data_IF_158601540838
#
_entry.id   IF_158601540838
#
_cell.length_a   1.000
_cell.length_b   1.000
_cell.length_c   1.000
_cell.angle_alpha   90.00
_cell.angle_beta   90.00
_cell.angle_gamma   90.00
#
_symmetry.space_group_name_H-M   'P 1'
#
loop_
_entity.id
_entity.type
_entity.pdbx_description
1 polymer ?
#
# COMPACT_ATOMS: atom_id res chain seq x y z
N UNK A 1 -15.00 37.10 36.42
CA UNK A 1 -15.88 35.98 36.24
C UNK A 1 -15.69 35.65 35.00
N UNK A 2 -15.16 34.91 34.54
CA UNK A 2 -14.68 33.99 33.21
C UNK A 2 -15.31 32.62 32.81
N UNK A 3 -16.00 33.13 31.57
CA UNK A 3 -16.97 31.26 31.60
C UNK A 3 -16.24 30.44 30.76
N UNK A 4 -15.41 29.23 31.15
CA UNK A 4 -14.59 28.52 30.51
C UNK A 4 -15.49 28.12 29.31
N UNK A 5 -14.90 28.74 28.33
CA UNK A 5 -14.75 28.11 26.69
C UNK A 5 -14.70 26.35 26.52
N UNK A 6 -16.02 25.48 27.11
CA UNK A 6 -15.88 24.48 27.33
C UNK A 6 -16.84 23.60 26.04
N UNK A 7 -16.41 24.04 24.97
CA UNK A 7 -16.60 23.49 23.75
C UNK A 7 -16.15 22.59 22.82
N UNK A 8 -16.16 21.19 23.60
CA UNK A 8 -16.09 20.10 22.76
C UNK A 8 -16.88 19.85 21.27
N UNK A 9 -16.07 20.18 20.20
CA UNK A 9 -16.35 19.95 19.04
C UNK A 9 -16.13 18.47 18.79
N UNK A 10 -16.98 17.37 19.22
CA UNK A 10 -17.05 16.43 18.50
C UNK A 10 -17.78 16.65 16.76
N UNK A 11 -16.23 16.66 16.01
CA UNK A 11 -16.57 16.89 14.85
C UNK A 11 -17.58 15.33 14.21
N UNK A 12 -19.07 15.60 13.61
CA UNK A 12 -19.50 14.67 13.61
C UNK A 12 -18.96 13.88 12.36
N UNK A 13 -19.21 12.65 11.55
CA UNK A 13 -18.47 12.47 10.54
C UNK A 13 -18.54 13.54 9.38
N UNK A 14 -17.09 13.62 8.95
CA UNK A 14 -16.84 14.76 7.94
C UNK A 14 -17.60 14.43 6.83
N UNK A 15 -18.39 15.61 6.04
CA UNK A 15 -18.94 15.46 4.80
C UNK A 15 -18.54 16.50 3.52
N UNK A 16 -18.85 16.07 2.81
CA UNK A 16 -18.87 17.25 1.54
C UNK A 16 -19.20 18.97 1.87
N UNK A 17 -18.47 19.81 1.18
CA UNK A 17 -18.87 21.08 1.84
C UNK A 17 -18.03 21.48 3.35
N UNK A 18 -17.66 20.63 3.71
CA UNK A 18 -17.28 21.26 5.21
C UNK A 18 -15.82 21.64 4.78
N UNK A 19 -15.26 22.64 5.92
CA UNK A 19 -14.18 23.19 5.69
C UNK A 19 -12.81 22.32 6.94
N UNK A 20 -11.85 22.37 6.50
CA UNK A 20 -10.81 21.31 7.97
C UNK A 20 -9.83 22.25 7.67
N UNK A 21 -9.25 23.23 8.58
CA UNK A 21 -7.75 23.90 8.34
C UNK A 21 -8.19 24.88 6.96
N UNK A 22 -7.25 24.49 6.27
CA UNK A 22 -7.25 25.23 5.02
C UNK A 22 -7.76 24.44 4.18
N UNK A 23 -8.50 23.53 4.00
CA UNK A 23 -8.82 23.03 3.15
C UNK A 23 -10.70 22.54 3.09
N UNK A 24 -11.35 22.70 1.49
CA UNK A 24 -12.54 22.33 1.61
C UNK A 24 -13.14 21.16 0.98
N UNK A 25 -13.67 19.88 1.70
CA UNK A 25 -13.84 18.58 1.40
C UNK A 25 -15.04 18.52 0.06
N UNK A 26 -14.14 17.84 -0.66
CA UNK A 26 -15.43 18.12 -1.89
C UNK A 26 -16.34 16.90 -2.16
N UNK A 27 -15.15 15.44 -2.63
CA UNK A 27 -16.38 14.37 -1.66
C UNK A 27 -15.60 13.00 -1.49
N UNK A 28 -15.82 12.15 -0.88
CA UNK A 28 -15.22 10.87 -0.05
C UNK A 28 -14.51 10.19 -1.17
N UNK A 29 -12.74 9.79 -1.19
CA UNK A 29 -12.19 8.99 -2.03
C UNK A 29 -12.16 7.65 -1.28
N UNK A 30 -12.27 7.31 -0.17
CA UNK A 30 -12.05 5.71 0.03
C UNK A 30 -12.61 6.42 1.78
N UNK A 31 -12.47 4.82 2.37
CA UNK A 31 -12.76 5.04 4.01
C UNK A 31 -12.14 3.33 4.59
N UNK A 32 -11.06 3.85 5.46
CA UNK A 32 -10.63 2.63 6.02
C UNK A 32 -11.01 2.36 7.44
N UNK A 33 -9.92 1.52 7.74
CA UNK A 33 -10.65 1.10 9.77
C UNK A 33 -10.41 2.36 10.78
N UNK A 34 -9.58 3.46 10.07
CA UNK A 34 -9.08 4.06 11.36
C UNK A 34 -9.10 6.14 10.49
N UNK A 35 -9.14 6.09 9.45
CA UNK A 35 -9.27 7.12 8.74
C UNK A 35 -10.36 7.16 7.45
N UNK A 36 -10.80 8.32 7.32
CA UNK A 36 -11.65 8.73 5.87
C UNK A 36 -10.51 9.91 4.94
N UNK A 37 -10.60 9.41 3.91
CA UNK A 37 -9.64 10.09 2.57
C UNK A 37 -10.89 11.04 1.96
N UNK A 38 -10.66 11.79 1.73
CA UNK A 38 -11.03 12.80 1.03
C UNK A 38 -10.60 13.63 -0.22
N UNK A 39 -11.27 14.08 -1.39
CA UNK A 39 -10.66 14.77 -2.27
C UNK A 39 -11.09 16.26 -1.27
N UNK A 40 -9.74 16.91 -1.71
CA UNK A 40 -10.03 18.18 -0.88
C UNK A 40 -9.58 19.38 -1.65
N UNK A 41 -10.02 20.89 -1.34
CA UNK A 41 -9.28 21.62 -2.40
C UNK A 41 -8.65 22.43 -0.99
N UNK A 42 -7.30 22.97 -1.52
CA UNK A 42 -6.45 24.19 -0.36
C UNK A 42 -7.42 25.43 -1.02
N UNK A 43 -7.58 25.80 0.41
CA UNK A 43 -8.70 26.95 0.01
C UNK A 43 -8.04 28.63 -0.97
N UNK A 44 -6.30 28.40 -0.90
CA UNK A 44 -6.16 29.57 -1.51
C UNK A 44 -5.34 29.39 -2.03
N UNK A 45 -4.38 28.10 -2.69
CA UNK A 45 -3.69 27.74 -3.92
C UNK A 45 -4.66 27.59 -4.59
N UNK A 46 -5.57 26.99 -4.22
CA UNK A 46 -6.36 25.93 -5.17
C UNK A 46 -6.31 24.60 -5.98
N UNK A 47 -5.65 24.02 -5.18
CA UNK A 47 -4.77 22.91 -5.37
C UNK A 47 -5.63 21.73 -5.00
N UNK A 48 -5.85 20.79 -5.83
CA UNK A 48 -6.76 19.31 -5.17
C UNK A 48 -5.30 18.92 -4.54
N UNK A 49 -6.27 18.31 -3.27
CA UNK A 49 -5.22 17.27 -2.23
C UNK A 49 -6.01 15.64 -1.70
N UNK A 50 -5.65 14.87 -1.72
CA UNK A 50 -5.91 13.98 -1.03
C UNK A 50 -5.73 14.25 0.84
N UNK A 51 -7.04 14.73 1.46
CA UNK A 51 -6.75 14.74 2.69
C UNK A 51 -7.27 13.54 3.69
N UNK A 52 -6.62 13.23 4.54
CA UNK A 52 -6.80 11.76 5.63
C UNK A 52 -7.30 12.65 6.81
N UNK A 53 -8.55 12.13 7.19
CA UNK A 53 -8.67 12.46 8.68
C UNK A 53 -8.89 11.55 9.36
N UNK A 54 -8.40 11.27 10.97
CA UNK A 54 -8.28 10.75 11.36
C UNK A 54 -10.24 10.21 12.37
N UNK A 55 -10.24 8.66 11.57
CA UNK A 55 -11.82 8.45 12.94
C UNK A 55 -11.25 8.53 14.42
N UNK A 56 -11.88 9.30 15.41
CA UNK A 56 -11.83 9.43 16.77
C UNK A 56 -12.14 8.69 17.34
N UNK A 57 -13.09 7.76 16.68
CA UNK A 57 -14.47 6.85 17.16
C UNK A 57 -14.24 5.28 18.01
N UNK A 58 -12.99 5.05 17.31
CA UNK A 58 -13.17 3.44 18.16
C UNK A 58 -11.64 3.51 19.16
N UNK A 59 -10.47 4.12 19.17
CA UNK A 59 -9.15 3.48 19.75
C UNK A 59 -8.22 4.76 20.05
N UNK A 60 -8.62 5.73 20.32
CA UNK A 60 -8.26 7.25 20.02
C UNK A 60 -6.72 6.96 20.17
N UNK A 61 -5.78 6.71 21.41
CA UNK A 61 -4.46 6.51 21.37
C UNK A 61 -3.48 5.65 20.50
N UNK A 62 -3.69 4.53 20.22
CA UNK A 62 -3.44 3.71 18.94
C UNK A 62 -3.45 4.40 18.25
N UNK A 63 -4.52 4.64 17.38
CA UNK A 63 -4.96 4.84 15.87
C UNK A 63 -4.08 6.38 15.71
N UNK A 64 -4.35 7.27 16.73
CA UNK A 64 -3.53 8.62 16.63
C UNK A 64 -1.89 8.48 16.36
N UNK A 65 -1.54 7.26 17.47
CA UNK A 65 0.14 7.14 17.04
C UNK A 65 0.22 6.21 15.75
N UNK A 66 -0.68 5.72 15.33
CA UNK A 66 -0.13 5.38 13.62
C UNK A 66 0.05 6.49 12.82
N UNK A 67 -1.18 6.73 12.75
CA UNK A 67 -1.55 8.23 12.28
C UNK A 67 -0.25 9.27 12.21
N UNK A 68 0.29 9.08 13.15
CA UNK A 68 1.57 10.43 13.22
C UNK A 68 2.41 9.87 13.02
N UNK A 69 2.15 8.25 13.26
CA UNK A 69 4.18 7.77 12.83
C UNK A 69 3.81 7.74 11.05
N UNK A 70 2.85 7.45 10.55
CA UNK A 70 2.47 7.50 8.94
C UNK A 70 3.25 8.73 8.56
N UNK A 71 2.41 9.99 9.13
CA UNK A 71 3.03 11.25 8.62
C UNK A 71 4.55 11.46 8.41
N UNK A 72 4.73 11.18 9.82
CA UNK A 72 6.55 11.13 10.02
C UNK A 72 7.30 10.57 8.66
N UNK A 73 6.61 9.16 8.40
CA UNK A 73 7.41 8.13 7.64
C UNK A 73 7.25 8.86 6.04
N UNK A 74 5.80 9.22 6.00
CA UNK A 74 5.59 9.81 4.25
C UNK A 74 6.53 11.31 4.33
N UNK A 75 6.51 12.43 5.51
CA UNK A 75 7.51 13.30 5.17
C UNK A 75 8.99 13.10 5.16
N UNK A 76 9.51 11.98 5.34
CA UNK A 76 10.78 11.70 5.44
C UNK A 76 11.24 10.94 3.73
N UNK A 77 10.18 10.49 3.32
CA UNK A 77 10.15 9.99 2.13
C UNK A 77 9.70 10.95 1.07
N UNK A 78 10.78 11.17 0.30
CA UNK A 78 11.05 11.91 -0.99
C UNK A 78 11.71 11.10 -2.14
N UNK A 79 10.32 10.66 -3.22
CA UNK A 79 10.41 9.94 -3.87
C UNK A 79 9.57 9.96 -5.22
N UNK A 80 9.93 9.78 -6.18
CA UNK A 80 8.82 10.30 -7.31
C UNK A 80 7.32 9.39 -7.56
N UNK A 81 7.90 8.07 -6.64
CA UNK A 81 6.76 7.35 -7.22
C UNK A 81 6.46 6.56 -5.56
N UNK A 82 6.78 7.38 -4.62
CA UNK A 82 5.64 7.82 -3.55
C UNK A 82 4.72 8.47 -3.78
N UNK A 83 3.49 8.71 -2.46
CA UNK A 83 2.99 9.68 -2.71
C UNK A 83 3.49 10.62 -1.39
N UNK A 84 3.14 11.86 -2.02
CA UNK A 84 3.89 12.75 -1.36
C UNK A 84 3.34 13.29 -0.20
N UNK A 85 3.43 13.44 0.68
CA UNK A 85 3.37 14.00 2.51
C UNK A 85 3.37 15.92 2.39
N UNK A 86 2.24 16.74 1.58
CA UNK A 86 1.87 18.20 1.54
C UNK A 86 1.85 18.95 3.12
N UNK A 87 1.29 18.50 3.96
CA UNK A 87 0.57 18.76 5.22
C UNK A 87 0.33 17.97 6.66
N UNK A 88 1.26 17.78 7.74
CA UNK A 88 -0.06 17.68 8.80
C UNK A 88 -0.51 18.51 10.26
N UNK A 89 -1.40 18.82 10.41
CA UNK A 89 -2.03 19.68 11.22
C UNK A 89 -3.59 19.28 11.97
N UNK A 90 -3.94 19.62 12.81
CA UNK A 90 -4.76 19.93 13.77
C UNK A 90 -6.41 20.49 13.41
N UNK A 91 -7.32 20.15 13.00
CA UNK A 91 -8.62 20.52 13.38
C UNK A 91 -9.61 19.90 14.61
N UNK A 92 -9.11 21.15 15.55
CA UNK A 92 -10.05 21.29 16.94
C UNK A 92 -8.97 19.85 17.35
N UNK A 93 -9.95 18.44 17.81
CA UNK A 93 -9.23 17.60 17.96
C UNK A 93 -8.96 16.85 17.02
N UNK A 94 -8.99 16.86 15.97
CA UNK A 94 -9.08 15.52 14.83
C UNK A 94 -7.78 16.12 13.45
N UNK A 95 -6.91 15.16 14.11
CA UNK A 95 -5.76 15.59 13.28
C UNK A 95 -5.85 15.05 11.66
N UNK A 96 -5.25 15.54 10.81
CA UNK A 96 -5.25 15.19 9.47
C UNK A 96 -4.18 15.39 8.43
N UNK A 97 -3.94 15.16 7.41
CA UNK A 97 -2.50 14.68 6.63
C UNK A 97 -3.09 14.80 5.05
N UNK A 98 -2.57 15.74 4.42
CA UNK A 98 -2.93 16.04 3.28
C UNK A 98 -1.92 15.67 2.57
N UNK A 99 -2.08 15.30 1.30
CA UNK A 99 -1.09 14.86 0.42
C UNK A 99 -1.21 14.86 -0.92
N UNK A 100 -0.49 14.47 -1.93
CA UNK A 100 -0.62 14.68 -3.25
C UNK A 100 -2.14 13.70 -3.99
N UNK A 101 -2.95 14.61 -4.71
CA UNK A 101 -4.09 14.08 -5.38
C UNK A 101 -3.94 13.17 -6.58
N UNK A 102 -3.88 11.58 -6.45
CA UNK A 102 -3.31 10.94 -7.79
C UNK A 102 -4.93 10.68 -8.41
N UNK A 103 -5.36 11.59 -9.79
CA UNK A 103 -6.62 11.58 -10.27
C UNK A 103 -6.61 10.41 -11.43
N UNK A 104 -5.57 9.60 -11.68
CA UNK A 104 -5.74 7.82 -12.33
C UNK A 104 -6.69 7.18 -11.25
N UNK A 105 -6.87 7.37 -10.05
CA UNK A 105 -7.43 6.39 -8.86
C UNK A 105 -5.88 5.14 -8.70
N UNK A 106 -6.82 4.06 -8.25
CA UNK A 106 -6.06 3.06 -7.87
C UNK A 106 -5.61 1.49 -9.29
N UNK A 107 -4.77 1.34 -8.84
CA UNK A 107 -4.07 -0.08 -9.39
C UNK A 107 -4.92 -0.93 -9.73
N UNK A 108 -5.69 -1.02 -9.10
CA UNK A 108 -6.79 -1.86 -8.78
C UNK A 108 -8.03 -1.62 -9.84
N UNK A 109 -8.21 -0.57 -10.37
CA UNK A 109 -9.55 -0.62 -11.03
C UNK A 109 -8.94 -0.23 -12.28
N UNK A 110 -7.45 -0.01 -12.72
CA UNK A 110 -6.95 -1.00 -13.85
C UNK A 110 -7.09 -1.77 -14.54
N UNK A 111 -6.26 -2.64 -13.11
CA UNK A 111 -6.14 -4.23 -13.18
C UNK A 111 -6.82 -5.06 -12.50
N UNK A 112 -8.22 -4.66 -12.99
CA UNK A 112 -9.30 -5.82 -12.47
C UNK A 112 -9.16 -6.93 -12.56
N UNK A 113 -9.47 -7.52 -11.42
CA UNK A 113 -9.58 -9.22 -11.02
C UNK A 113 -10.24 -9.75 -11.76
N UNK A 114 -9.79 -11.02 -12.21
CA UNK A 114 -10.45 -12.26 -13.34
C UNK A 114 -10.06 -11.46 -14.44
N UNK A 115 -8.90 -10.52 -15.01
CA UNK A 115 -8.77 -10.37 -15.93
C UNK A 115 -7.27 -10.37 -16.19
N UNK A 116 -6.40 -11.48 -16.90
CA UNK A 116 -5.09 -11.98 -16.99
C UNK A 116 -4.26 -10.33 -17.59
N UNK A 117 -3.21 -9.56 -17.46
CA UNK A 117 -2.57 -9.14 -17.86
C UNK A 117 -1.59 -9.30 -18.95
N UNK A 118 -0.89 -9.17 -19.91
CA UNK A 118 0.24 -9.33 -20.34
C UNK A 118 0.94 -8.73 -20.03
N UNK A 119 2.43 -9.56 -19.62
CA UNK A 119 3.86 -9.09 -18.74
C UNK A 119 4.47 -7.70 -19.44
N UNK A 120 4.31 -6.91 -20.79
CA UNK A 120 4.63 -6.16 -21.31
C UNK A 120 3.77 -5.16 -20.50
N UNK A 121 2.47 -4.81 -20.49
CA UNK A 121 1.68 -4.05 -19.61
C UNK A 121 2.31 -3.95 -18.20
N UNK A 122 2.01 -4.87 -17.70
CA UNK A 122 2.35 -4.53 -15.81
C UNK A 122 3.73 -4.21 -15.84
N UNK A 123 4.57 -4.53 -16.72
CA UNK A 123 6.19 -4.62 -16.39
C UNK A 123 6.31 -2.83 -15.93
N UNK A 124 6.10 -1.81 -16.41
CA UNK A 124 6.45 -0.65 -16.34
C UNK A 124 5.86 -0.52 -14.75
N UNK A 125 4.98 -0.76 -14.26
CA UNK A 125 4.25 -0.75 -13.20
C UNK A 125 5.07 -1.40 -12.41
N UNK A 126 5.42 -2.12 -12.40
CA UNK A 126 6.37 -3.40 -11.76
C UNK A 126 7.65 -2.36 -11.16
N UNK A 127 8.24 -2.28 -12.15
CA UNK A 127 9.35 -1.37 -12.07
C UNK A 127 9.32 -0.24 -11.18
N UNK A 128 8.59 0.61 -10.92
CA UNK A 128 7.90 1.57 -10.31
C UNK A 128 7.95 1.55 -8.97
N UNK A 129 7.07 0.86 -8.58
CA UNK A 129 6.87 -0.19 -7.50
C UNK A 129 8.11 -0.32 -6.69
N UNK A 130 9.06 -1.18 -7.48
CA UNK A 130 10.06 -1.76 -7.08
C UNK A 130 11.26 -0.71 -7.02
N UNK A 131 11.14 0.31 -7.39
CA UNK A 131 11.80 1.49 -7.21
C UNK A 131 11.59 2.29 -5.81
N UNK A 132 10.33 3.00 -5.87
CA UNK A 132 9.69 3.22 -4.77
C UNK A 132 9.63 2.29 -3.24
N UNK A 133 10.16 0.72 -3.59
CA UNK A 133 10.54 -0.14 -2.61
C UNK A 133 11.72 0.26 -2.08
N UNK A 134 12.33 -0.26 -3.15
CA UNK A 134 14.02 0.03 -2.73
C UNK A 134 14.32 1.39 -1.92
N UNK A 135 13.99 2.35 -2.25
CA UNK A 135 14.64 3.74 -1.92
C UNK A 135 13.65 3.53 -0.64
N UNK A 136 12.09 3.02 -0.28
CA UNK A 136 12.10 3.25 1.57
C UNK A 136 12.87 2.21 1.95
N UNK A 137 13.54 0.93 1.81
CA UNK A 137 14.16 0.07 2.14
C UNK A 137 15.43 0.77 2.43
N UNK A 138 15.86 1.47 1.69
CA UNK A 138 17.20 2.49 1.67
C UNK A 138 17.37 2.83 2.53
N UNK A 139 16.57 3.50 3.12
CA UNK A 139 15.79 4.78 4.44
C UNK A 139 15.38 3.85 5.60
N UNK A 140 15.81 2.33 5.79
CA UNK A 140 15.10 1.22 6.61
C UNK A 140 13.38 1.15 7.06
N UNK A 141 12.98 1.59 5.93
CA UNK A 141 11.43 1.55 6.40
C UNK A 141 11.17 0.48 5.16
N UNK A 142 10.49 -0.47 5.85
CA UNK A 142 9.52 -1.61 4.71
C UNK A 142 8.14 -1.34 4.90
N UNK A 143 7.64 -1.16 3.99
CA UNK A 143 6.29 -0.71 3.74
C UNK A 143 5.48 -1.65 4.69
N UNK A 144 5.60 -3.32 4.48
CA UNK A 144 4.39 -4.10 4.84
C UNK A 144 2.94 -4.30 4.26
N UNK A 145 2.43 -3.31 3.45
CA UNK A 145 0.97 -3.42 3.16
C UNK A 145 0.73 -3.12 1.29
N UNK A 146 1.90 -3.68 0.91
CA UNK A 146 1.61 -2.96 -0.69
C UNK A 146 0.39 -4.76 -1.13
N UNK A 147 -0.33 -3.81 -1.71
CA UNK A 147 -1.22 -4.47 -2.45
C UNK A 147 -2.00 -3.02 -3.16
N UNK A 148 -2.94 -3.39 -4.62
CA UNK A 148 -3.87 -2.76 -5.96
C UNK A 148 -4.20 -1.21 -5.10
N UNK A 149 -4.57 -1.74 -4.47
CA UNK A 149 -5.44 -0.63 -3.47
C UNK A 149 -4.84 1.00 -2.80
N UNK A 150 -2.95 0.30 -2.78
CA UNK A 150 -2.24 1.23 -2.34
C UNK A 150 -1.12 1.67 -3.15
N UNK A 151 -1.59 0.93 -4.44
CA UNK A 151 -0.78 1.81 -5.77
C UNK A 151 -1.52 2.76 -6.54
N UNK A 152 -1.41 3.74 -6.34
CA UNK A 152 -2.05 4.78 -6.95
C UNK A 152 -1.37 5.20 -8.32
N UNK A 153 -2.18 6.28 -9.33
CA UNK A 153 -1.78 6.33 -10.74
C UNK A 153 -1.99 8.23 -10.42
N UNK A 154 -0.68 8.72 -10.45
CA UNK A 154 -0.57 9.93 -10.88
C UNK A 154 -0.93 11.04 -12.07
N UNK A 155 -1.50 11.77 -12.01
CA UNK A 155 -1.72 12.66 -13.34
C UNK A 155 -1.14 12.35 -14.58
N UNK A 156 -0.25 11.76 -14.69
CA UNK A 156 0.39 10.95 -16.21
C UNK A 156 0.73 10.09 -16.17
N UNK A 157 -0.24 9.27 -15.58
CA UNK A 157 0.19 7.47 -15.35
C UNK A 157 0.89 6.67 -14.53
N UNK A 158 1.64 7.68 -14.13
CA UNK A 158 3.04 7.31 -13.23
C UNK A 158 2.64 6.65 -11.75
N UNK A 159 3.36 5.70 -11.42
CA UNK A 159 2.94 5.10 -10.09
C UNK A 159 3.31 5.78 -8.84
N UNK A 160 2.46 5.92 -7.99
CA UNK A 160 3.18 6.03 -6.32
C UNK A 160 2.16 5.07 -5.84
N UNK A 161 3.35 4.89 -4.71
CA UNK A 161 2.84 3.80 -3.90
C UNK A 161 2.86 4.77 -2.32
N UNK A 162 1.21 4.27 -1.58
CA UNK A 162 0.56 5.05 -0.82
C UNK A 162 0.60 4.29 0.59
N UNK A 163 0.04 4.54 1.63
CA UNK A 163 -0.29 3.87 2.74
C UNK A 163 0.94 3.09 3.21
N UNK A 164 1.76 4.21 4.30
CA UNK A 164 2.87 3.77 4.98
C UNK A 164 2.08 3.30 6.48
N UNK A 165 0.72 3.45 6.69
CA UNK A 165 0.58 3.32 8.45
C UNK A 165 0.32 2.33 9.19
N UNK A 166 1.08 0.94 8.42
CA UNK A 166 1.38 -0.02 8.98
C UNK A 166 3.47 0.01 8.35
N UNK A 167 4.14 0.66 7.93
CA UNK A 167 5.28 0.80 7.76
C UNK A 167 6.46 0.55 9.46
N UNK A 168 7.19 -0.41 9.05
CA UNK A 168 7.82 -0.26 9.86
C UNK A 168 9.08 -0.21 9.44
N UNK A 169 10.05 0.50 10.75
CA UNK A 169 11.97 0.42 10.59
C UNK A 169 12.29 -1.09 10.40
N UNK A 170 13.47 -1.09 10.11
CA UNK A 170 14.16 -2.50 9.82
C UNK A 170 15.05 -2.78 11.43
N UNK A 171 14.91 -3.19 12.00
CA UNK A 171 14.98 -4.10 13.41
C UNK A 171 14.45 -3.69 14.47
N UNK A 172 13.04 -2.60 14.12
CA UNK A 172 12.14 -2.89 15.42
C UNK A 172 11.10 -3.63 15.41
N UNK A 173 10.70 -3.54 16.83
CA UNK A 173 9.89 -5.31 17.21
C UNK A 173 8.97 -4.56 16.81
N UNK A 174 8.35 -5.99 16.29
CA UNK A 174 6.87 -6.11 15.62
C UNK A 174 5.94 -5.50 16.21
N UNK A 175 5.19 -4.35 15.82
CA UNK A 175 3.84 -3.72 16.14
C UNK A 175 3.15 -4.98 16.32
N UNK A 176 2.49 -5.53 17.41
CA UNK A 176 1.62 -6.60 17.17
C UNK A 176 -0.07 -6.09 17.08
N UNK A 177 -0.25 -4.87 16.61
CA UNK A 177 -1.75 -4.70 16.48
C UNK A 177 -2.29 -4.36 15.43
N UNK A 178 -2.27 -5.29 14.78
CA UNK A 178 -2.93 -5.55 13.63
C UNK A 178 -4.39 -5.52 14.72
N UNK A 179 -5.21 -4.70 13.94
CA UNK A 179 -7.08 -4.83 14.66
C UNK A 179 -7.38 -5.86 13.85
N UNK A 180 -8.51 -6.52 14.97
CA UNK A 180 -9.06 -7.71 14.02
C UNK A 180 -9.92 -7.41 12.86
N UNK A 181 -10.15 -6.02 12.56
CA UNK A 181 -10.60 -5.64 11.36
C UNK A 181 -10.08 -5.39 10.09
N UNK A 182 -8.68 -5.03 10.56
CA UNK A 182 -7.60 -4.76 9.23
C UNK A 182 -7.37 -5.70 8.91
N UNK A 183 -7.26 -6.64 9.42
CA UNK A 183 -6.61 -8.21 8.63
C UNK A 183 -7.33 -9.02 7.59
N UNK A 184 -8.72 -7.86 7.10
CA UNK A 184 -9.48 -9.02 6.30
C UNK A 184 -9.06 -7.67 4.87
N UNK A 185 -8.34 -8.46 3.89
CA UNK A 185 -8.04 -8.38 2.32
C UNK A 185 -6.60 -8.25 2.37
N UNK A 186 -5.95 -7.38 3.67
CA UNK A 186 -4.52 -7.20 3.53
C UNK A 186 -3.84 -8.78 3.76
N UNK A 187 -4.43 -9.80 4.30
CA UNK A 187 -3.67 -11.57 4.22
C UNK A 187 -3.23 -12.07 2.69
N UNK A 188 -3.83 -11.12 1.72
CA UNK A 188 -3.88 -11.87 0.70
C UNK A 188 -2.43 -11.80 -0.20
N UNK A 189 -1.57 -10.68 0.37
CA UNK A 189 -0.07 -10.21 -0.27
C UNK A 189 0.60 -10.49 0.93
N UNK A 190 0.43 -10.62 1.98
CA UNK A 190 1.13 -10.60 3.47
C UNK A 190 2.07 -12.01 3.17
N UNK A 191 3.50 -11.85 3.73
CA UNK A 191 4.74 -12.65 3.21
C UNK A 191 4.82 -13.43 4.78
N UNK A 192 5.16 -15.05 4.40
CA UNK A 192 5.31 -15.50 5.44
C UNK A 192 5.89 -15.64 7.24
N UNK A 193 7.09 -14.49 6.60
CA UNK A 193 7.51 -14.09 8.04
C UNK A 193 6.95 -12.90 8.51
N UNK A 194 6.22 -12.04 7.68
CA UNK A 194 5.09 -10.92 8.11
C UNK A 194 4.20 -12.03 8.90
N UNK A 195 3.38 -12.74 8.22
CA UNK A 195 2.40 -14.01 9.21
C UNK A 195 3.02 -13.95 10.40
N UNK A 196 4.68 -14.06 10.57
CA UNK A 196 4.83 -14.56 12.12
C UNK A 196 5.82 -13.48 12.41
N UNK A 197 4.80 -12.10 12.28
CA UNK A 197 5.54 -11.14 13.23
C UNK A 197 6.99 -10.34 12.79
N UNK A 198 7.68 -10.96 12.01
CA UNK A 198 8.90 -10.58 11.96
C UNK A 198 9.52 -9.83 10.35
N UNK A 199 8.45 -9.17 9.80
CA UNK A 199 8.56 -8.31 8.54
C UNK A 199 9.80 -8.17 8.35
N UNK A 200 10.22 -8.26 6.53
CA UNK A 200 11.43 -8.10 6.46
C UNK A 200 11.86 -6.82 4.85
N UNK A 201 12.48 -6.55 4.22
CA UNK A 201 12.49 -5.31 3.14
C UNK A 201 11.76 -6.82 1.87
N UNK A 202 12.62 -8.28 2.09
CA UNK A 202 12.07 -9.53 0.98
C UNK A 202 10.49 -9.45 1.22
N UNK A 203 9.81 -8.73 2.43
CA UNK A 203 8.16 -9.40 2.39
C UNK A 203 7.70 -8.30 1.81
N UNK A 204 7.76 -6.63 1.08
CA UNK A 204 7.46 -6.77 0.13
C UNK A 204 7.81 -6.80 -1.26
N UNK A 205 9.10 -7.67 -1.00
CA UNK A 205 9.39 -8.20 -2.57
C UNK A 205 8.60 -9.30 -2.60
N UNK A 206 8.02 -9.84 -1.87
CA UNK A 206 7.13 -11.37 -1.66
C UNK A 206 5.63 -10.72 -2.21
N UNK A 207 5.08 -9.64 -1.57
CA UNK A 207 3.53 -8.83 -1.83
C UNK A 207 3.99 -8.63 -3.38
N UNK A 208 4.69 -7.46 -3.97
CA UNK A 208 5.10 -7.37 -5.33
C UNK A 208 4.90 -8.56 -5.96
N UNK A 209 5.74 -9.45 -5.56
CA UNK A 209 5.54 -10.84 -6.54
C UNK A 209 4.56 -11.69 -6.73
N UNK A 210 3.52 -11.39 -5.96
CA UNK A 210 1.91 -12.19 -5.68
C UNK A 210 0.99 -11.25 -6.28
N UNK A 211 1.48 -10.00 -6.23
CA UNK A 211 0.63 -9.04 -7.16
C UNK A 211 0.94 -9.69 -8.89
N UNK A 212 2.31 -9.32 -9.41
CA UNK A 212 2.33 -9.87 -10.63
C UNK A 212 1.87 -11.05 -10.93
N UNK A 213 2.02 -12.47 -9.94
CA UNK A 213 1.20 -13.54 -10.32
C UNK A 213 0.03 -13.04 -10.28
N UNK A 214 -0.84 -12.59 -9.37
CA UNK A 214 -2.18 -11.69 -9.90
C UNK A 214 -2.50 -11.76 -10.95
N UNK A 215 -2.09 -10.75 -11.66
CA UNK A 215 -2.00 -9.72 -12.57
C UNK A 215 -1.50 -10.47 -13.90
N UNK A 216 -0.88 -11.56 -13.74
CA UNK A 216 -0.56 -12.29 -15.06
C UNK A 216 -1.53 -13.77 -15.18
N UNK A 217 -2.44 -13.83 -14.00
CA UNK A 217 -2.99 -15.26 -14.12
C UNK A 217 -4.85 -14.67 -14.24
N UNK A 218 -4.73 -13.34 -13.79
CA UNK A 218 -6.15 -12.81 -13.46
C UNK A 218 -6.77 -13.36 -12.08
N UNK A 219 -5.76 -14.19 -11.11
CA UNK A 219 -6.32 -14.29 -9.85
C UNK A 219 -5.43 -14.76 -8.58
N UNK A 220 -5.44 -14.76 -7.80
CA UNK A 220 -4.31 -14.50 -6.45
C UNK A 220 -4.06 -16.58 -6.51
N UNK A 221 -2.41 -16.49 -6.11
CA UNK A 221 -1.87 -17.96 -5.89
C UNK A 221 -2.45 -18.85 -5.25
N UNK A 222 -3.25 -18.13 -4.16
CA UNK A 222 -3.87 -19.04 -2.93
C UNK A 222 -5.37 -17.82 -2.54
N UNK A 223 -6.38 -18.63 -2.35
CA UNK A 223 -7.55 -18.79 -2.24
C UNK A 223 -8.37 -19.07 -1.05
N UNK A 224 -9.59 -18.65 -0.67
CA UNK A 224 -10.21 -19.56 0.76
C UNK A 224 -10.59 -18.64 1.50
N UNK A 225 -10.44 -18.96 2.88
CA UNK A 225 -10.94 -17.74 3.82
C UNK A 225 -9.58 -17.31 4.00
N UNK A 226 -9.61 -15.96 5.13
CA UNK A 226 -8.30 -15.39 5.31
C UNK A 226 -7.24 -16.58 5.71
N UNK A 227 -8.39 -17.48 7.50
CA UNK A 227 -7.41 -18.33 7.73
C UNK A 227 -6.36 -19.15 6.49
N UNK A 228 -7.10 -19.88 5.69
CA UNK A 228 -6.68 -20.88 4.78
C UNK A 228 -5.60 -20.48 3.91
N UNK A 229 -6.19 -18.89 3.50
CA UNK A 229 -4.84 -18.21 3.05
C UNK A 229 -3.32 -17.97 3.78
N UNK A 230 -3.98 -17.67 4.86
CA UNK A 230 -2.81 -17.50 6.06
C UNK A 230 -2.10 -19.37 5.66
N UNK A 231 -2.47 -19.63 6.19
CA UNK A 231 -2.24 -21.16 6.22
C UNK A 231 -1.48 -21.63 4.95
N UNK A 232 -2.07 -22.20 3.71
CA UNK A 232 -1.59 -21.70 2.41
C UNK A 232 0.05 -20.90 2.21
N UNK A 233 -0.03 -19.84 2.92
CA UNK A 233 1.35 -18.98 2.52
C UNK A 233 2.47 -19.47 2.95
N UNK A 234 2.11 -19.97 4.48
CA UNK A 234 3.15 -20.82 5.39
C UNK A 234 3.93 -21.75 4.72
N UNK A 235 2.96 -22.83 4.78
CA UNK A 235 3.10 -24.06 3.83
C UNK A 235 3.20 -24.75 2.93
N UNK A 236 2.35 -23.70 2.02
CA UNK A 236 1.94 -24.47 0.82
C UNK A 236 2.49 -23.67 -0.18
N UNK A 237 3.55 -24.42 -1.75
CA UNK A 237 3.77 -23.84 -2.48
C UNK A 237 3.24 -22.88 -3.19
N UNK A 238 3.76 -21.56 -3.76
CA UNK A 238 2.17 -21.04 -5.12
C UNK A 238 2.33 -22.01 -5.97
N UNK A 239 0.96 -22.25 -6.95
CA UNK A 239 0.74 -23.27 -7.78
C UNK A 239 1.87 -22.53 -8.97
N UNK A 240 1.65 -23.66 -10.03
CA UNK A 240 2.44 -22.96 -11.36
C UNK A 240 1.87 -21.76 -12.41
N UNK A 241 2.44 -20.78 -12.41
CA UNK A 241 1.71 -19.57 -13.20
C UNK A 241 1.35 -20.70 -14.75
N UNK A 242 2.09 -21.39 -15.27
CA UNK A 242 2.24 -22.09 -16.39
C UNK A 242 1.31 -23.38 -16.39
N UNK A 243 0.51 -23.23 -15.60
CA UNK A 243 -0.64 -24.46 -15.45
C UNK A 243 -2.01 -23.01 -15.56
N UNK A 244 -2.05 -22.18 -15.13
CA UNK A 244 -3.15 -21.36 -15.40
C UNK A 244 -3.08 -20.61 -16.49
N UNK A 245 -1.78 -20.05 -17.15
CA UNK A 245 -1.48 -19.28 -18.23
C UNK A 245 -0.27 -20.02 -19.01
N UNK A 246 -0.35 -20.93 -19.73
CA UNK A 246 0.61 -21.69 -20.45
C UNK A 246 1.85 -20.79 -21.42
N UNK A 247 1.47 -19.93 -21.95
CA UNK A 247 1.98 -18.61 -22.81
C UNK A 247 3.24 -18.26 -21.94
N UNK A 248 3.26 -18.38 -20.73
CA UNK A 248 4.17 -17.45 -20.04
C UNK A 248 5.12 -18.14 -20.07
N UNK A 249 6.47 -17.91 -20.43
CA UNK A 249 7.90 -18.31 -20.35
C UNK A 249 8.15 -18.73 -19.37
N UNK A 250 9.25 -20.06 -19.20
CA UNK A 250 9.51 -20.91 -18.27
C UNK A 250 10.55 -20.16 -17.07
N UNK A 251 11.30 -18.79 -17.95
CA UNK A 251 12.07 -18.16 -17.20
C UNK A 251 11.11 -16.76 -16.37
N UNK A 252 10.07 -16.56 -17.25
CA UNK A 252 9.11 -15.27 -16.04
C UNK A 252 8.53 -16.31 -14.99
N UNK A 253 8.05 -17.71 -15.17
CA UNK A 253 7.68 -18.24 -13.96
C UNK A 253 8.83 -18.82 -12.82
N UNK A 254 9.68 -19.04 -13.22
CA UNK A 254 10.46 -19.61 -12.41
C UNK A 254 11.55 -17.85 -11.60
N UNK A 255 11.09 -16.87 -12.13
CA UNK A 255 11.81 -15.49 -11.53
C UNK A 255 10.17 -14.92 -10.44
N UNK A 256 9.54 -15.48 -10.97
CA UNK A 256 8.55 -14.90 -9.89
C UNK A 256 8.28 -16.38 -9.08
N UNK A 257 8.23 -16.90 -9.16
CA UNK A 257 8.17 -18.25 -8.16
C UNK A 257 9.16 -18.38 -6.96
N UNK A 258 10.68 -17.57 -7.76
CA UNK A 258 11.70 -17.56 -6.65
C UNK A 258 11.46 -16.37 -5.91
N UNK A 259 10.75 -14.99 -6.28
CA UNK A 259 10.27 -14.35 -5.64
C UNK A 259 9.62 -14.65 -4.37
N UNK A 260 8.66 -15.45 -4.78
CA UNK A 260 7.75 -16.17 -3.68
C UNK A 260 7.70 -17.10 -3.01
N UNK A 261 9.24 -16.86 -2.85
CA UNK A 261 10.02 -18.50 -1.71
C UNK A 261 9.58 -18.17 -0.48
N UNK A 262 9.56 -19.40 0.37
CA UNK A 262 8.98 -19.02 1.90
C UNK A 262 10.40 -18.68 2.59
N UNK A 263 11.12 -19.08 2.35
CA UNK A 263 11.97 -18.72 3.12
C UNK A 263 12.97 -17.29 2.75
N UNK A 264 12.48 -16.44 2.96
CA UNK A 264 13.09 -14.56 2.32
C UNK A 264 14.59 -15.35 2.31
N UNK A 265 15.36 -15.89 2.35
CA UNK A 265 16.97 -15.55 2.21
C UNK A 265 16.80 -16.37 0.69
N UNK A 266 16.09 -17.11 0.45
CA UNK A 266 16.22 -17.48 -0.97
C UNK A 266 15.25 -16.67 -1.97
N UNK A 267 14.72 -15.82 -1.80
CA UNK A 267 14.44 -14.93 -3.10
C UNK A 267 15.77 -13.72 -3.23
N UNK A 268 15.77 -12.99 -3.98
CA UNK A 268 16.39 -11.77 -4.87
C UNK A 268 16.88 -11.37 -3.43
N UNK A 269 18.49 -10.73 -3.33
CA UNK A 269 18.73 -9.92 -2.21
C UNK A 269 17.90 -8.49 -2.36
N UNK A 270 17.75 -8.07 -3.52
CA UNK A 270 16.88 -6.56 -3.46
C UNK A 270 15.54 -6.71 -4.32
N UNK A 271 14.69 -6.06 -4.13
CA UNK A 271 13.50 -5.69 -4.44
C UNK A 271 13.43 -5.18 -6.40
N UNK A 272 14.75 -4.92 -6.55
CA UNK A 272 14.97 -4.17 -7.90
C UNK A 272 15.42 -5.49 -8.54
N UNK A 273 16.25 -6.36 -7.97
CA UNK A 273 16.87 -7.56 -8.58
C UNK A 273 15.77 -8.63 -9.43
N UNK A 274 14.82 -8.34 -8.12
CA UNK A 274 13.39 -9.60 -9.16
C UNK A 274 12.74 -8.34 -9.85
N UNK A 275 12.81 -7.13 -10.50
CA UNK A 275 11.94 -6.34 -11.50
C UNK A 275 13.29 -6.29 -11.99
N UNK A 276 14.55 -6.12 -12.23
CA UNK A 276 15.44 -6.44 -13.31
C UNK A 276 15.31 -7.66 -13.95
N UNK A 277 14.89 -8.89 -13.11
CA UNK A 277 14.88 -9.92 -14.15
C UNK A 277 14.07 -10.59 -14.70
N UNK A 278 12.42 -10.17 -14.20
CA UNK A 278 11.60 -10.24 -14.95
C UNK A 278 11.77 -8.58 -15.88
N UNK A 279 12.84 -7.77 -16.06
CA UNK A 279 12.68 -7.02 -17.68
C UNK A 279 13.53 -7.79 -18.14
N UNK A 280 14.56 -8.19 -17.59
CA UNK A 280 15.62 -9.47 -18.75
C UNK A 280 14.51 -10.35 -19.86
N UNK A 281 14.18 -10.87 -19.05
CA UNK A 281 13.32 -11.99 -19.07
C UNK A 281 11.86 -12.06 -20.59
N UNK A 282 11.24 -10.51 -20.43
CA UNK A 282 10.59 -10.15 -21.45
C UNK A 282 11.23 -9.71 -22.17
N UNK A 283 12.29 -9.15 -22.37
CA UNK A 283 13.40 -8.63 -23.70
C UNK A 283 14.02 -10.38 -24.47
N UNK A 284 13.99 -11.28 -23.67
CA UNK A 284 14.08 -12.63 -24.50
C UNK A 284 12.53 -13.24 -24.66
N UNK A 285 11.47 -12.84 -24.92
CA UNK A 285 10.79 -13.11 -25.33
C UNK A 285 10.09 -13.09 -26.89
N UNK A 286 11.11 -11.73 -27.99
CA UNK A 286 11.04 -11.59 -29.11
C UNK A 286 11.80 -12.38 -30.37
#
# INVERSE_FOLDING_TARGET
MEQPLTGSYVIGQPTSGEQVGNYLLLHELGRGGYAHVFLAEHLYFKQLVALQLLNLSLNQHEDLVRFQVEARLLAQLQHRHIVRALNFDWEGDTPFLAMAYAPGGTIQQVFQQGTPQPLLRILPVVLQIARALQYAHNHHIIHCDVKPENILLGPRNEVWLADFGIATTIGSLPRTSYGRQEIRGTVRYMAPEQLRGTPLPASDQYALAVLVYEWLCGGPPFSGTDIAVCFQRLSTPPPRLRERVPSISPTVERIILKAMEKDPRLRFAHVLEFASALKKASLGQR
#
